data_IF_312275149168
#
_entry.id   IF_312275149168
#
_cell.length_a   1.000
_cell.length_b   1.000
_cell.length_c   1.000
_cell.angle_alpha   90.00
_cell.angle_beta   90.00
_cell.angle_gamma   90.00
#
_symmetry.space_group_name_H-M   'P 1'
#
loop_
_entity.id
_entity.type
_entity.pdbx_description
1 polymer ?
#
# COMPACT_ATOMS: atom_id res chain seq x y z
N UNK A 1 -13.39 -29.71 -4.13
CA UNK A 1 -12.54 -28.62 -3.96
C UNK A 1 -13.10 -27.33 -3.78
N UNK A 2 -12.71 -26.38 -2.88
CA UNK A 2 -13.39 -24.80 -3.82
C UNK A 2 -11.93 -24.28 -2.82
N UNK A 3 -12.14 -23.26 -4.09
CA UNK A 3 -10.59 -22.51 -4.43
C UNK A 3 -11.42 -21.25 -3.45
N UNK A 4 -10.72 -20.74 -2.37
CA UNK A 4 -11.03 -19.39 -1.73
C UNK A 4 -9.87 -18.15 -2.01
N UNK A 5 -9.74 -16.94 -1.95
CA UNK A 5 -9.18 -15.95 -2.12
C UNK A 5 -9.36 -15.54 -0.95
N UNK A 6 -8.26 -14.62 -0.42
CA UNK A 6 -7.83 -13.89 1.24
C UNK A 6 -7.19 -12.40 0.54
N UNK A 7 -7.86 -11.53 1.04
CA UNK A 7 -7.57 -10.06 0.81
C UNK A 7 -7.37 -9.40 2.08
N UNK A 8 -5.94 -9.45 2.41
CA UNK A 8 -5.49 -8.73 3.69
C UNK A 8 -4.62 -7.22 3.39
N UNK A 9 -4.86 -6.34 3.92
CA UNK A 9 -4.43 -5.03 4.12
C UNK A 9 -3.55 -4.76 5.35
N UNK A 10 -2.19 -4.05 4.68
CA UNK A 10 -1.44 -3.92 5.47
C UNK A 10 -1.14 -2.38 5.68
N UNK A 11 -0.01 -2.14 6.11
CA UNK A 11 0.26 -0.81 6.65
C UNK A 11 1.32 -0.58 5.93
N UNK A 12 2.37 -1.32 5.71
CA UNK A 12 4.32 -1.16 4.90
C UNK A 12 4.22 -2.04 4.19
N UNK A 13 5.11 -1.73 2.98
CA UNK A 13 5.82 -2.86 2.05
C UNK A 13 6.09 -4.28 2.89
N UNK A 14 6.75 -3.61 4.21
CA UNK A 14 7.77 -4.49 4.37
C UNK A 14 7.20 -6.08 5.29
N UNK A 15 5.64 -5.43 5.84
CA UNK A 15 5.00 -6.44 6.95
C UNK A 15 4.18 -7.46 5.82
N UNK A 16 3.93 -6.50 4.24
CA UNK A 16 2.85 -7.42 3.26
C UNK A 16 4.57 -8.38 2.38
N UNK A 17 5.26 -7.68 2.28
CA UNK A 17 6.68 -9.16 1.91
C UNK A 17 7.01 -10.07 2.90
N UNK A 18 7.15 -9.84 3.70
CA UNK A 18 7.10 -11.06 5.31
C UNK A 18 6.01 -11.88 4.80
N UNK A 19 4.71 -11.32 5.36
CA UNK A 19 3.42 -12.60 5.44
C UNK A 19 3.54 -13.29 3.66
N UNK A 20 4.25 -12.45 2.63
CA UNK A 20 4.30 -13.33 1.47
C UNK A 20 5.54 -14.57 1.24
N UNK A 21 6.61 -14.02 1.55
CA UNK A 21 7.92 -14.43 2.00
C UNK A 21 7.30 -16.48 2.52
N UNK A 22 6.65 -15.89 4.13
CA UNK A 22 6.40 -17.24 4.83
C UNK A 22 5.01 -17.89 4.33
N UNK A 23 3.99 -17.59 3.18
CA UNK A 23 3.02 -18.03 2.95
C UNK A 23 3.30 -18.99 1.49
N UNK A 24 4.89 -18.36 0.73
CA UNK A 24 5.00 -18.96 -0.42
C UNK A 24 6.20 -19.73 0.49
N UNK A 25 6.84 -19.94 1.63
CA UNK A 25 7.52 -20.99 2.40
C UNK A 25 7.09 -22.20 2.39
N UNK A 26 5.46 -22.01 2.69
CA UNK A 26 4.07 -22.95 3.47
C UNK A 26 3.89 -23.55 2.47
N UNK A 27 3.97 -23.36 0.82
CA UNK A 27 3.68 -24.07 -0.29
C UNK A 27 2.27 -23.26 -0.88
N UNK A 28 2.43 -22.02 -0.55
CA UNK A 28 0.99 -21.23 -1.19
C UNK A 28 1.47 -21.29 -2.26
N UNK A 29 0.75 -21.43 -3.82
CA UNK A 29 1.60 -20.79 -4.85
C UNK A 29 0.90 -19.81 -5.43
N UNK A 30 0.16 -19.33 -5.10
CA UNK A 30 -0.72 -18.14 -5.69
C UNK A 30 -0.55 -17.07 -4.79
N UNK A 31 0.42 -15.44 -4.44
CA UNK A 31 0.63 -15.06 -3.65
C UNK A 31 1.06 -13.71 -4.19
N UNK A 32 0.38 -12.73 -4.43
CA UNK A 32 0.40 -11.48 -5.03
C UNK A 32 0.45 -10.38 -3.82
N UNK A 33 1.33 -9.73 -3.93
CA UNK A 33 1.57 -8.26 -2.91
C UNK A 33 1.36 -6.77 -4.00
N UNK A 34 0.46 -6.07 -3.73
CA UNK A 34 0.23 -5.19 -4.47
C UNK A 34 0.29 -3.53 -3.60
N UNK A 35 0.67 -2.83 -4.36
CA UNK A 35 0.33 -1.10 -3.58
C UNK A 35 -0.26 -0.60 -4.58
N UNK A 36 -1.30 0.19 -3.88
CA UNK A 36 -2.96 0.84 -4.28
C UNK A 36 -2.59 2.41 -3.73
N UNK A 37 -2.59 3.19 -4.95
CA UNK A 37 -3.07 4.90 -4.57
C UNK A 37 -3.88 5.12 -5.19
N UNK A 38 -4.91 6.35 -4.45
CA UNK A 38 -5.78 7.20 -5.08
C UNK A 38 -5.09 7.95 -6.33
N UNK A 39 -3.64 8.30 -6.44
CA UNK A 39 -3.08 8.82 -7.28
C UNK A 39 -2.29 7.65 -8.31
N UNK A 40 -2.39 8.01 -9.88
CA UNK A 40 -1.67 7.00 -11.07
C UNK A 40 -0.07 7.51 -10.59
N UNK A 41 0.56 6.08 -10.69
CA UNK A 41 1.97 6.37 -10.62
C UNK A 41 2.53 6.46 -9.19
N UNK A 42 1.77 6.06 -8.39
CA UNK A 42 2.66 6.08 -6.60
C UNK A 42 4.14 5.74 -7.08
N UNK A 43 4.91 6.19 -6.28
CA UNK A 43 6.41 6.10 -5.68
C UNK A 43 6.89 6.66 -7.34
N UNK A 44 6.18 7.20 -8.33
CA UNK A 44 7.37 8.32 -9.39
C UNK A 44 7.75 9.55 -8.71
N UNK A 45 7.61 10.01 -7.40
CA UNK A 45 8.42 11.09 -7.20
C UNK A 45 10.13 10.85 -6.34
N UNK A 46 10.36 10.88 -7.45
CA UNK A 46 11.76 11.01 -7.38
C UNK A 46 12.57 12.00 -6.07
N UNK A 47 13.90 11.05 -5.20
CA UNK A 47 14.35 12.23 -4.37
C UNK A 47 15.31 12.72 -5.49
N UNK A 48 15.08 13.60 -6.63
CA UNK A 48 16.26 14.80 -7.11
C UNK A 48 16.25 16.06 -5.72
N UNK A 49 17.43 15.63 -5.37
CA UNK A 49 18.36 16.44 -5.20
C UNK A 49 19.03 17.58 -5.75
N UNK A 50 19.16 18.96 -5.92
CA UNK A 50 20.12 19.40 -6.67
C UNK A 50 20.89 20.04 -6.21
N UNK A 51 22.34 19.67 -6.12
CA UNK A 51 23.24 19.86 -5.75
C UNK A 51 23.78 21.45 -5.61
N UNK A 52 23.57 21.88 -7.24
CA UNK A 52 23.99 22.65 -7.61
C UNK A 52 22.97 23.79 -7.23
N UNK A 53 21.89 24.02 -7.31
CA UNK A 53 20.74 24.90 -7.17
C UNK A 53 20.42 24.89 -5.06
N UNK A 54 20.76 24.08 -4.86
CA UNK A 54 20.31 23.92 -3.10
C UNK A 54 19.00 23.24 -3.28
N UNK A 55 18.02 23.20 -4.51
CA UNK A 55 16.97 23.29 -4.17
C UNK A 55 16.24 22.22 -3.76
N UNK A 56 15.64 22.15 -2.56
CA UNK A 56 14.53 21.10 -1.91
C UNK A 56 13.26 21.08 -2.16
N UNK A 57 12.87 22.05 -3.35
CA UNK A 57 11.73 22.40 -3.96
C UNK A 57 10.38 20.93 -4.21
N UNK A 58 10.45 20.60 -3.28
CA UNK A 58 9.56 19.04 -3.15
C UNK A 58 7.94 19.87 -3.04
N UNK A 59 6.90 19.39 -3.56
CA UNK A 59 5.84 20.15 -3.41
C UNK A 59 5.23 18.88 -2.34
N UNK A 60 4.03 19.35 -1.54
CA UNK A 60 3.59 18.83 -0.50
C UNK A 60 3.14 17.25 -1.40
N UNK A 61 2.45 17.69 -2.53
CA UNK A 61 1.81 16.30 -3.08
C UNK A 61 3.35 14.96 -3.08
N UNK A 62 4.58 15.77 -3.54
CA UNK A 62 5.73 14.90 -4.08
C UNK A 62 6.22 14.37 -2.20
N UNK A 63 6.18 15.17 -1.77
CA UNK A 63 6.54 14.70 0.03
C UNK A 63 5.48 13.61 0.12
N UNK A 64 4.13 14.00 0.54
CA UNK A 64 3.30 12.81 1.36
C UNK A 64 2.75 11.87 0.15
N UNK A 65 2.40 12.49 -0.91
CA UNK A 65 1.78 10.91 -1.88
C UNK A 65 2.42 10.58 -3.11
N UNK A 66 3.73 10.68 -2.66
CA UNK A 66 5.02 10.18 -3.57
C UNK A 66 4.78 10.15 -4.88
N UNK A 67 4.22 11.18 -5.11
CA UNK A 67 3.94 11.19 -6.78
C UNK A 67 4.10 12.63 -7.57
N UNK A 68 4.97 12.34 -8.76
CA UNK A 68 5.60 13.74 -9.62
C UNK A 68 3.88 14.02 -10.42
N UNK A 69 4.23 15.30 -10.49
CA UNK A 69 2.93 15.93 -11.86
C UNK A 69 3.26 17.31 -11.85
N UNK A 70 2.38 17.74 -13.18
CA UNK A 70 2.36 18.96 -13.68
C UNK A 70 2.21 20.28 -12.47
N UNK A 71 2.58 21.40 -12.19
CA UNK A 71 2.66 22.22 -11.44
C UNK A 71 0.99 22.90 -11.21
N UNK A 72 0.08 22.90 -11.83
CA UNK A 72 -1.40 22.67 -11.44
C UNK A 72 -1.92 21.49 -11.07
N UNK A 73 -1.64 20.63 -11.45
CA UNK A 73 -2.12 19.21 -10.64
C UNK A 73 -1.95 18.90 -9.04
N UNK A 74 -0.25 19.76 -8.71
CA UNK A 74 0.35 19.28 -7.70
C UNK A 74 -0.32 19.81 -7.02
N UNK A 75 -0.92 21.48 -7.65
CA UNK A 75 -1.29 22.19 -5.80
C UNK A 75 -2.87 21.57 -5.69
N UNK A 76 -3.43 21.23 -6.66
CA UNK A 76 -4.73 20.18 -6.48
C UNK A 76 -4.72 19.22 -5.40
N UNK A 77 -3.66 18.52 -5.35
CA UNK A 77 -3.57 17.06 -5.38
C UNK A 77 -2.89 17.72 -3.56
N UNK A 78 -2.08 18.75 -3.25
CA UNK A 78 -1.78 18.65 -2.29
C UNK A 78 -2.52 19.46 -1.14
N UNK A 79 -3.98 19.78 -1.66
CA UNK A 79 -4.85 19.98 -0.70
C UNK A 79 -6.20 18.80 -0.61
N UNK A 80 -5.37 17.83 -1.26
CA UNK A 80 -6.28 16.79 -0.34
C UNK A 80 -6.12 16.52 0.85
N UNK A 81 -7.49 15.66 1.53
CA UNK A 81 -7.04 15.37 2.87
C UNK A 81 -6.31 14.76 3.44
N UNK A 82 -5.42 13.70 2.65
CA UNK A 82 -4.47 12.50 2.08
C UNK A 82 -3.22 12.86 2.61
N UNK A 83 -2.89 14.25 1.44
CA UNK A 83 -1.84 15.32 2.01
C UNK A 83 -1.40 16.19 3.17
N UNK A 84 -2.86 16.87 3.56
CA UNK A 84 -2.38 17.79 4.67
C UNK A 84 -3.03 16.85 5.90
N UNK A 85 -3.60 16.10 6.17
CA UNK A 85 -3.52 15.34 7.61
C UNK A 85 -4.90 15.75 8.40
N UNK A 86 -5.19 16.86 7.27
CA UNK A 86 -7.04 17.24 8.46
C UNK A 86 -7.82 16.46 7.38
N UNK A 87 -8.55 15.73 8.76
CA UNK A 87 -9.30 14.36 8.31
C UNK A 87 -10.67 15.33 8.38
N UNK A 88 -11.46 15.48 7.50
CA UNK A 88 -12.69 15.08 7.34
C UNK A 88 -13.86 14.33 7.91
N UNK A 89 -13.36 13.98 8.89
CA UNK A 89 -13.91 12.33 9.21
C UNK A 89 -14.25 11.03 8.26
N UNK A 90 -13.27 11.75 7.42
CA UNK A 90 -13.72 10.59 6.35
C UNK A 90 -13.20 9.41 6.56
N UNK A 91 -13.57 8.11 6.81
CA UNK A 91 -13.45 6.82 6.53
C UNK A 91 -12.48 6.11 6.10
N UNK A 92 -12.08 6.52 4.75
CA UNK A 92 -11.46 5.71 3.62
C UNK A 92 -10.52 6.19 4.04
N UNK A 93 -9.89 6.68 4.96
CA UNK A 93 -8.09 7.18 5.27
C UNK A 93 -7.22 5.96 6.35
N UNK A 94 -7.57 4.82 6.11
CA UNK A 94 -7.08 3.30 6.74
C UNK A 94 -5.37 3.29 7.03
N UNK A 95 -4.88 4.15 5.99
CA UNK A 95 -3.66 3.86 6.10
C UNK A 95 -2.74 2.65 5.67
N UNK A 96 -3.65 1.69 4.98
CA UNK A 96 -3.54 0.33 5.00
C UNK A 96 -3.74 0.00 2.87
N UNK A 97 -1.87 0.50 2.48
CA UNK A 97 -1.97 0.82 0.86
C UNK A 97 -1.28 -0.22 0.31
N UNK A 98 -1.23 -1.31 1.24
CA UNK A 98 -0.54 -2.73 0.73
C UNK A 98 -1.90 -3.76 1.24
N UNK A 99 -1.81 -4.39 -0.42
CA UNK A 99 -3.08 -5.58 -0.50
C UNK A 99 -2.19 -6.86 -0.75
N UNK A 100 -2.26 -7.80 0.36
CA UNK A 100 -2.25 -9.11 -0.07
C UNK A 100 -2.96 -9.64 -0.66
N UNK A 101 -2.95 -10.49 -1.86
CA UNK A 101 -3.89 -11.57 -2.21
C UNK A 101 -3.03 -12.82 -2.74
N UNK A 102 -4.08 -13.93 -1.26
CA UNK A 102 -3.75 -15.64 -1.54
C UNK A 102 -4.98 -16.29 -2.39
N UNK A 103 -4.56 -17.21 -2.70
CA UNK A 103 -5.46 -17.97 -3.58
C UNK A 103 -5.39 -19.43 -3.04
N UNK A 104 -6.06 -20.13 -2.59
CA UNK A 104 -5.60 -21.23 -1.48
C UNK A 104 -7.07 -21.97 -1.60
N UNK A 105 -6.43 -23.37 -1.10
CA UNK A 105 -8.09 -24.56 -0.90
C UNK A 105 -8.62 -24.53 0.01
N UNK A 106 -9.66 -24.26 0.53
CA UNK A 106 -10.77 -24.38 1.79
C UNK A 106 -9.83 -24.88 2.60
N UNK A 107 -9.36 -26.00 2.90
CA UNK A 107 -8.35 -26.54 3.70
C UNK A 107 -7.27 -25.89 4.47
N UNK A 108 -6.77 -25.10 3.44
CA UNK A 108 -5.54 -24.43 4.17
C UNK A 108 -6.16 -22.94 4.42
N UNK A 109 -7.39 -22.39 3.99
CA UNK A 109 -7.94 -21.00 4.23
C UNK A 109 -7.65 -20.17 5.48
N UNK A 110 -8.01 -21.00 6.75
CA UNK A 110 -8.35 -20.76 8.38
C UNK A 110 -6.61 -20.11 8.46
N UNK A 111 -5.45 -21.46 8.25
CA UNK A 111 -4.02 -21.22 8.20
C UNK A 111 -3.49 -19.95 7.77
N UNK A 112 -3.99 -19.74 6.33
CA UNK A 112 -3.57 -18.37 5.45
C UNK A 112 -3.88 -17.14 6.55
N UNK A 113 -5.17 -16.91 7.17
CA UNK A 113 -6.05 -16.20 7.38
C UNK A 113 -5.31 -15.51 9.11
N UNK A 114 -4.85 -16.73 9.36
CA UNK A 114 -4.36 -16.60 11.00
C UNK A 114 -2.81 -16.22 10.06
N UNK A 115 -2.29 -16.21 9.38
CA UNK A 115 -0.65 -15.50 9.43
C UNK A 115 -0.65 -14.42 8.87
N UNK A 116 -1.40 -14.15 8.02
CA UNK A 116 -1.99 -12.54 7.56
C UNK A 116 -2.03 -11.67 8.54
N UNK A 117 -2.87 -12.06 9.43
CA UNK A 117 -3.36 -11.70 10.60
C UNK A 117 -2.15 -11.10 11.74
N UNK A 118 -1.23 -12.25 12.48
CA UNK A 118 -0.28 -12.49 12.62
C UNK A 118 0.76 -11.19 12.48
N UNK A 119 1.01 -10.63 11.16
CA UNK A 119 1.27 -10.02 10.25
C UNK A 119 1.22 -8.89 9.81
N UNK A 120 0.22 -8.58 10.97
CA UNK A 120 -0.63 -7.30 11.01
C UNK A 120 -1.81 -6.83 9.99
N UNK A 121 -1.63 -8.38 8.66
CA UNK A 121 -2.99 -7.92 8.00
C UNK A 121 -4.26 -7.79 8.44
N UNK A 122 -4.95 -6.90 8.30
CA UNK A 122 -5.79 -7.31 7.96
C UNK A 122 -7.34 -7.38 7.01
N UNK A 123 -8.18 -8.46 7.60
CA UNK A 123 -8.52 -9.55 6.99
C UNK A 123 -10.13 -8.83 6.72
N UNK A 124 -10.61 -8.65 5.89
CA UNK A 124 -12.30 -8.46 5.56
C UNK A 124 -12.62 -9.92 5.76
N UNK A 125 -13.79 -10.26 6.72
CA UNK A 125 -14.30 -11.46 7.09
C UNK A 125 -15.15 -12.17 6.04
#
# INVERSE_FOLDING_TARGET
MGEKTILAYFHGPDEAQKAKEQLVNQGYETVQVDNFSHFPGPESAERYFNPLTGDERRSLTSLIEGVETGDDSRVMMAAMPTASGMADNASFISGRNYLVTVVCDESKYDEAKQLLSAHGGYTEA
#
